data_IF_458525016608
#
_entry.id   IF_458525016608
#
_cell.length_a   1.000
_cell.length_b   1.000
_cell.length_c   1.000
_cell.angle_alpha   90.00
_cell.angle_beta   90.00
_cell.angle_gamma   90.00
#
_symmetry.space_group_name_H-M   'P 1'
#
loop_
_entity.id
_entity.type
_entity.pdbx_description
1 polymer ?
#
# COMPACT_ATOMS: atom_id res chain seq x y z
N UNK A 1 33.59 -37.50 -27.06
CA UNK A 1 32.44 -36.87 -26.98
C UNK A 1 32.08 -35.61 -25.42
N UNK A 2 32.43 -34.74 -25.61
CA UNK A 2 31.87 -33.51 -24.39
C UNK A 2 30.69 -33.53 -24.17
N UNK A 3 29.89 -34.27 -23.06
CA UNK A 3 28.75 -33.62 -22.57
C UNK A 3 28.53 -31.83 -21.94
N UNK A 4 28.31 -31.35 -22.77
CA UNK A 4 28.00 -30.00 -22.33
C UNK A 4 26.72 -30.41 -21.53
N UNK A 5 27.13 -30.07 -19.94
CA UNK A 5 25.60 -29.41 -18.82
C UNK A 5 25.49 -28.47 -19.40
N UNK A 6 23.91 -28.18 -19.76
CA UNK A 6 23.35 -27.34 -20.00
C UNK A 6 22.85 -27.18 -18.76
N UNK A 7 23.19 -25.98 -17.46
CA UNK A 7 22.62 -25.99 -16.89
C UNK A 7 21.52 -25.54 -17.01
N UNK A 8 20.22 -25.50 -16.74
CA UNK A 8 18.62 -25.47 -16.30
C UNK A 8 18.55 -24.16 -15.85
N UNK A 9 18.33 -23.15 -15.43
CA UNK A 9 18.25 -21.89 -15.55
C UNK A 9 16.44 -22.21 -14.73
N UNK A 10 16.49 -22.44 -13.15
CA UNK A 10 15.63 -22.51 -12.36
C UNK A 10 14.80 -21.48 -12.80
N UNK A 11 13.59 -21.53 -13.78
CA UNK A 11 12.75 -20.79 -13.94
C UNK A 11 11.67 -20.55 -12.43
N UNK A 12 11.85 -19.67 -11.90
CA UNK A 12 11.47 -19.37 -10.54
C UNK A 12 9.89 -18.60 -11.10
N UNK A 13 8.45 -19.52 -11.26
CA UNK A 13 7.28 -19.07 -11.27
C UNK A 13 6.66 -18.19 -10.41
N UNK A 14 7.26 -18.15 -9.73
CA UNK A 14 6.40 -16.98 -8.36
C UNK A 14 7.75 -16.64 -7.78
N UNK A 15 7.95 -15.09 -7.50
CA UNK A 15 9.03 -14.40 -6.87
C UNK A 15 8.20 -13.34 -5.45
N UNK A 16 8.90 -13.12 -4.73
CA UNK A 16 7.69 -12.69 -3.15
C UNK A 16 8.88 -12.02 -2.56
N UNK A 17 8.80 -10.49 -2.67
CA UNK A 17 9.39 -9.52 -2.46
C UNK A 17 9.18 -9.26 -1.19
N UNK A 18 9.12 -8.50 -0.08
CA UNK A 18 9.29 -8.08 1.19
C UNK A 18 9.51 -6.39 1.08
N UNK A 19 8.36 -5.44 1.17
CA UNK A 19 7.86 -4.06 0.66
C UNK A 19 7.63 -3.73 2.38
N UNK A 20 8.50 -3.93 3.35
CA UNK A 20 7.96 -3.37 4.81
C UNK A 20 9.16 -2.21 4.54
N UNK A 21 10.03 -2.46 4.04
CA UNK A 21 10.96 -1.01 4.59
C UNK A 21 10.74 -0.08 3.97
N UNK A 22 10.79 0.87 4.12
CA UNK A 22 11.07 2.50 4.02
C UNK A 22 9.65 3.45 3.55
N UNK A 23 9.24 3.04 4.48
CA UNK A 23 7.26 3.94 3.85
C UNK A 23 7.35 5.37 4.78
N UNK A 24 7.19 6.44 3.93
CA UNK A 24 6.72 7.32 4.28
C UNK A 24 5.68 7.65 4.92
N UNK A 25 5.52 8.03 6.23
CA UNK A 25 4.22 7.95 6.87
C UNK A 25 4.33 9.27 7.71
N UNK A 26 2.51 9.79 7.72
CA UNK A 26 2.01 11.04 7.74
C UNK A 26 0.82 10.94 8.93
N UNK A 27 1.00 10.79 10.36
CA UNK A 27 -0.13 11.12 11.15
C UNK A 27 -1.17 12.20 10.98
N UNK A 28 -2.21 11.85 11.33
CA UNK A 28 -3.74 12.63 10.49
C UNK A 28 -3.78 12.35 9.70
N UNK A 29 -5.23 12.84 8.99
CA UNK A 29 -5.83 13.00 7.87
C UNK A 29 -5.29 14.41 6.95
N UNK A 30 -4.91 13.80 6.03
CA UNK A 30 -4.62 14.88 4.79
C UNK A 30 -6.18 15.04 3.80
N UNK A 31 -6.58 16.33 3.70
CA UNK A 31 -7.90 16.48 3.21
C UNK A 31 -7.76 16.29 1.67
N UNK A 32 -8.57 15.55 0.97
CA UNK A 32 -8.36 15.72 -0.49
C UNK A 32 -8.63 17.25 -0.94
N UNK A 33 -7.84 17.63 -2.13
CA UNK A 33 -7.75 19.21 -2.24
C UNK A 33 -9.25 19.24 -3.24
N UNK A 34 -9.81 20.62 -3.06
CA UNK A 34 -11.20 20.97 -3.77
C UNK A 34 -11.10 21.03 -5.14
N UNK A 35 -11.25 20.60 -6.00
CA UNK A 35 -11.08 20.61 -7.15
C UNK A 35 -12.52 21.62 -7.94
N UNK A 36 -12.07 22.58 -8.69
CA UNK A 36 -12.97 23.40 -9.28
C UNK A 36 -13.28 23.50 -10.42
N UNK A 37 -13.94 23.50 -11.11
CA UNK A 37 -14.32 23.59 -12.44
C UNK A 37 -14.30 22.07 -13.28
N UNK A 38 -15.29 22.25 -14.07
CA UNK A 38 -15.45 20.60 -14.90
C UNK A 38 -14.37 20.02 -15.07
N UNK A 39 -13.33 20.50 -16.01
CA UNK A 39 -12.22 19.98 -17.07
C UNK A 39 -11.28 19.64 -15.76
N UNK A 40 -10.94 20.34 -14.55
CA UNK A 40 -10.51 19.82 -13.45
C UNK A 40 -10.90 18.31 -12.65
N UNK A 41 -12.02 18.82 -12.64
CA UNK A 41 -12.89 17.52 -12.24
C UNK A 41 -13.00 16.36 -12.99
N UNK A 42 -13.38 16.38 -14.26
CA UNK A 42 -12.90 15.37 -15.01
C UNK A 42 -11.67 14.67 -15.16
N UNK A 43 -10.78 15.53 -15.35
CA UNK A 43 -9.44 14.91 -15.53
C UNK A 43 -9.12 14.16 -14.12
N UNK A 44 -9.50 14.73 -12.91
CA UNK A 44 -8.94 14.23 -11.68
C UNK A 44 -9.73 12.97 -11.30
N UNK A 45 -10.85 12.50 -12.20
CA UNK A 45 -11.34 11.32 -11.97
C UNK A 45 -10.80 10.31 -13.12
N UNK A 46 -10.16 10.75 -13.67
CA UNK A 46 -9.25 9.96 -14.69
C UNK A 46 -8.36 8.90 -13.56
N UNK A 47 -8.30 7.95 -14.04
CA UNK A 47 -6.96 6.64 -13.62
C UNK A 47 -5.97 7.39 -13.49
N UNK A 48 -4.93 7.83 -12.40
CA UNK A 48 -3.50 8.18 -12.43
C UNK A 48 -3.62 9.35 -12.59
N UNK A 49 -4.76 10.41 -12.32
CA UNK A 49 -4.75 11.39 -12.31
C UNK A 49 -5.12 11.79 -10.70
N UNK A 50 -5.32 11.01 -10.07
CA UNK A 50 -5.67 11.69 -8.45
C UNK A 50 -4.83 12.92 -7.90
N UNK A 51 -5.64 13.63 -7.53
CA UNK A 51 -4.82 15.13 -6.73
C UNK A 51 -4.04 14.41 -5.73
N UNK A 52 -3.36 15.21 -4.46
CA UNK A 52 -3.49 15.42 -3.43
C UNK A 52 -2.76 14.16 -2.28
N UNK A 53 -2.33 13.79 -1.45
CA UNK A 53 -1.46 12.61 -1.18
C UNK A 53 -1.87 11.33 -1.62
N UNK A 54 -2.59 11.07 -2.42
CA UNK A 54 -2.41 9.55 -3.22
C UNK A 54 -2.07 10.04 -4.48
N UNK A 55 -1.58 11.20 -5.44
CA UNK A 55 -0.99 11.51 -6.49
C UNK A 55 0.22 10.80 -5.91
N UNK A 56 1.39 10.60 -7.35
CA UNK A 56 2.23 9.55 -7.44
C UNK A 56 2.92 11.11 -7.25
N UNK A 57 3.13 12.33 -7.69
CA UNK A 57 3.53 13.60 -7.88
C UNK A 57 3.34 14.22 -5.94
N UNK A 58 2.74 13.77 -5.31
CA UNK A 58 2.96 14.63 -3.97
C UNK A 58 4.32 14.51 -3.55
N UNK A 59 4.55 15.77 -2.50
CA UNK A 59 6.06 15.91 -1.77
C UNK A 59 5.52 15.21 -0.92
N UNK A 60 6.26 14.38 -0.27
CA UNK A 60 6.07 13.71 0.89
C UNK A 60 7.81 13.40 1.76
N UNK A 61 8.43 14.65 1.14
CA UNK A 61 9.75 14.70 1.84
C UNK A 61 10.16 14.44 3.34
N UNK A 62 8.74 15.57 3.95
CA UNK A 62 8.73 15.85 5.34
C UNK A 62 8.09 14.72 6.20
N UNK A 63 7.29 13.55 5.47
CA UNK A 63 7.07 12.38 5.90
C UNK A 63 8.15 11.97 7.02
N UNK A 64 7.90 11.02 7.66
CA UNK A 64 8.43 10.11 8.73
C UNK A 64 8.63 8.76 8.19
N UNK A 65 10.24 8.11 8.39
CA UNK A 65 10.23 7.16 7.56
C UNK A 65 9.87 6.02 8.51
N UNK A 66 9.15 4.99 8.62
CA UNK A 66 8.78 3.70 8.78
C UNK A 66 9.26 2.18 8.61
N UNK A 67 9.04 1.20 9.17
CA UNK A 67 9.54 0.09 8.56
C UNK A 67 8.09 -0.95 9.38
N UNK A 68 7.29 -1.20 8.11
CA UNK A 68 6.52 -2.26 8.70
C UNK A 68 7.06 -3.61 8.97
N UNK A 69 5.84 -4.30 10.28
CA UNK A 69 4.65 -3.75 10.75
C UNK A 69 4.86 -2.23 11.19
N UNK A 70 3.70 -1.48 11.37
CA UNK A 70 3.52 -0.27 12.03
C UNK A 70 2.44 -0.20 12.38
N UNK A 71 2.01 -0.02 13.94
CA UNK A 71 0.82 0.49 14.58
C UNK A 71 1.14 2.04 14.60
N UNK A 72 0.85 2.91 15.00
CA UNK A 72 0.75 4.40 15.12
C UNK A 72 0.11 4.05 16.70
N UNK A 73 -0.59 3.97 16.92
CA UNK A 73 -1.12 4.20 18.14
C UNK A 73 -0.73 3.74 19.64
N UNK A 74 0.28 2.97 19.56
CA UNK A 74 0.45 2.00 20.31
C UNK A 74 2.28 3.06 20.28
N UNK A 75 2.69 3.80 19.85
CA UNK A 75 3.66 4.72 19.93
C UNK A 75 3.45 5.78 20.51
N UNK A 76 1.59 6.50 20.62
CA UNK A 76 1.68 7.49 21.81
C UNK A 76 1.54 7.05 23.07
N UNK A 77 1.31 7.90 23.81
CA UNK A 77 0.90 7.85 24.90
C UNK A 77 -0.73 7.44 25.27
N UNK A 78 -0.73 6.69 26.31
CA UNK A 78 -2.35 6.24 27.22
C UNK A 78 -3.18 7.83 27.36
N UNK A 79 -4.25 7.93 26.90
CA UNK A 79 -5.00 9.13 27.09
C UNK A 79 -6.80 8.65 27.60
N UNK A 80 -6.86 8.94 28.88
CA UNK A 80 -7.61 8.42 29.85
C UNK A 80 -9.29 8.81 28.83
N UNK A 81 -8.93 10.31 28.37
CA UNK A 81 -10.37 10.69 27.28
C UNK A 81 -10.36 9.51 26.20
N UNK A 82 -9.56 9.32 25.85
CA UNK A 82 -9.82 8.16 24.69
C UNK A 82 -10.41 6.84 25.12
N UNK A 83 -11.12 6.16 24.01
CA UNK A 83 -11.73 4.77 24.42
C UNK A 83 -11.06 3.77 25.10
N UNK A 84 -11.55 3.33 25.82
CA UNK A 84 -11.59 2.15 26.80
C UNK A 84 -11.42 0.82 26.39
N UNK A 85 -12.40 0.41 24.92
CA UNK A 85 -12.03 -0.50 24.42
C UNK A 85 -11.41 -0.50 23.79
N UNK A 86 -10.31 0.21 23.42
CA UNK A 86 -9.53 0.44 22.58
C UNK A 86 -8.05 0.72 23.41
N UNK A 87 -7.93 0.22 24.35
CA UNK A 87 -7.25 0.37 25.46
C UNK A 87 -6.38 1.68 25.50
N UNK A 88 -7.31 2.99 25.39
CA UNK A 88 -6.93 3.98 26.09
C UNK A 88 -6.24 4.86 25.04
N UNK A 89 -5.95 4.62 23.51
CA UNK A 89 -5.04 5.02 22.82
C UNK A 89 -6.40 5.65 21.57
N UNK A 90 -5.03 6.49 21.54
CA UNK A 90 -5.95 7.26 19.89
C UNK A 90 -5.20 6.86 18.98
N UNK A 91 -6.25 6.81 17.69
CA UNK A 91 -6.00 6.02 16.79
C UNK A 91 -6.28 7.04 15.63
N UNK A 92 -7.36 7.34 15.25
CA UNK A 92 -7.54 8.55 14.35
C UNK A 92 -7.03 7.54 12.39
N UNK A 93 -6.20 9.05 11.84
CA UNK A 93 -6.19 8.73 10.92
C UNK A 93 -4.54 8.87 10.48
N UNK A 94 -4.02 8.03 9.35
CA UNK A 94 -2.93 8.03 9.21
C UNK A 94 -2.36 7.68 7.43
N UNK A 95 -1.62 8.27 6.71
CA UNK A 95 -0.95 8.16 5.49
C UNK A 95 0.50 7.36 5.27
N UNK A 96 0.16 6.47 4.98
CA UNK A 96 1.31 5.56 4.17
C UNK A 96 1.79 6.16 2.49
N UNK A 97 3.38 5.81 2.39
CA UNK A 97 3.58 6.08 0.93
C UNK A 97 4.81 5.20 0.69
N UNK A 98 4.73 4.42 -0.15
CA UNK A 98 6.28 3.68 -1.01
C UNK A 98 6.30 3.90 -2.41
N UNK A 99 7.55 4.28 -2.66
CA UNK A 99 8.07 4.15 -4.14
C UNK A 99 8.89 3.00 -4.32
N UNK A 100 8.69 2.65 -5.31
CA UNK A 100 10.12 1.37 -5.65
C UNK A 100 9.81 1.22 -6.84
N UNK A 101 10.94 1.02 -7.87
CA UNK A 101 11.19 0.29 -9.02
C UNK A 101 10.57 -1.38 -9.25
N UNK A 102 10.00 -1.27 -10.52
CA UNK A 102 10.21 -2.85 -11.53
C UNK A 102 11.16 -2.97 -12.32
N UNK A 103 11.99 -4.10 -12.73
CA UNK A 103 13.21 -4.59 -13.75
C UNK A 103 12.42 -4.60 -14.78
N UNK A 104 12.27 -3.95 -16.45
CA UNK A 104 12.20 -4.56 -17.51
C UNK A 104 11.69 -5.98 -17.61
N UNK A 105 12.67 -6.51 -17.09
CA UNK A 105 12.32 -7.78 -16.85
C UNK A 105 11.38 -8.20 -16.68
N UNK A 106 10.27 -7.83 -15.65
CA UNK A 106 9.11 -8.04 -15.19
C UNK A 106 7.92 -7.84 -16.05
N UNK A 107 8.13 -7.09 -17.02
CA UNK A 107 7.25 -6.76 -17.91
C UNK A 107 6.48 -8.23 -18.82
N UNK A 108 4.99 -7.95 -18.61
CA UNK A 108 4.37 -9.45 -19.04
C UNK A 108 4.49 -9.93 -17.71
N UNK A 109 4.73 -9.96 -16.83
CA UNK A 109 4.81 -10.71 -15.48
C UNK A 109 2.96 -10.32 -15.17
N UNK A 110 2.69 -11.10 -14.14
CA UNK A 110 1.30 -10.90 -13.28
C UNK A 110 2.06 -10.27 -12.15
N UNK A 111 1.47 -9.00 -11.68
CA UNK A 111 2.15 -8.14 -10.58
C UNK A 111 0.99 -7.77 -9.58
N UNK A 112 1.43 -8.29 -8.18
CA UNK A 112 0.32 -8.26 -7.49
C UNK A 112 0.85 -7.96 -5.99
N UNK A 113 0.50 -6.42 -5.16
CA UNK A 113 0.72 -6.23 -3.96
C UNK A 113 -0.15 -6.73 -3.09
N UNK A 114 0.28 -7.77 -1.52
CA UNK A 114 -0.22 -7.93 -0.88
C UNK A 114 -0.26 -7.62 0.33
N UNK A 115 -1.44 -6.95 1.00
CA UNK A 115 -0.82 -6.45 2.26
C UNK A 115 -1.71 -7.71 3.77
N UNK A 116 -0.63 -8.29 4.43
CA UNK A 116 -1.33 -9.42 5.63
C UNK A 116 -2.39 -8.59 6.18
N UNK A 117 -2.61 -7.33 6.18
CA UNK A 117 -3.54 -6.54 7.42
C UNK A 117 -2.97 -4.87 7.26
N UNK A 118 -4.27 -4.24 7.55
CA UNK A 118 -4.28 -2.75 7.79
C UNK A 118 -5.32 -2.50 8.53
N UNK A 119 -5.14 -2.18 9.55
CA UNK A 119 -6.13 -1.80 10.86
C UNK A 119 -6.55 -0.01 10.70
N UNK A 120 -7.53 0.15 10.86
CA UNK A 120 -8.96 -0.73 10.68
C UNK A 120 -9.42 -0.81 8.86
N UNK A 121 -10.14 0.93 8.49
CA UNK A 121 -10.26 0.59 7.28
C UNK A 121 -9.19 1.31 5.93
N UNK A 122 -9.05 1.02 5.41
CA UNK A 122 -8.14 1.21 4.13
C UNK A 122 -8.60 1.65 2.52
N UNK A 123 -8.28 2.52 2.24
CA UNK A 123 -8.41 3.35 0.73
C UNK A 123 -6.57 2.53 0.32
N UNK A 124 -6.69 2.22 -1.00
CA UNK A 124 -5.08 1.62 -1.75
C UNK A 124 -4.95 2.32 -2.86
N UNK A 125 -4.28 3.27 -3.25
CA UNK A 125 -3.92 3.37 -5.00
C UNK A 125 -2.31 3.09 -5.15
N UNK A 126 -2.62 2.96 -6.44
CA UNK A 126 -1.12 2.83 -7.13
C UNK A 126 -0.96 3.47 -8.45
N UNK A 127 0.02 4.52 -8.80
CA UNK A 127 0.11 5.24 -9.45
C UNK A 127 -0.87 6.21 -9.99
N UNK A 128 -1.70 6.81 -9.02
CA UNK A 128 -2.66 7.69 -8.75
C UNK A 128 -3.92 7.04 -9.09
N UNK A 129 -3.72 5.59 -9.15
CA UNK A 129 -5.50 4.68 -9.21
C UNK A 129 -5.97 4.46 -8.19
N UNK A 130 -6.97 4.45 -7.60
CA UNK A 130 -7.59 3.59 -6.78
C UNK A 130 -8.03 2.58 -6.58
N UNK A 131 -7.38 1.14 -6.27
CA UNK A 131 -7.34 -0.22 -6.62
C UNK A 131 -8.25 -1.10 -5.63
N UNK A 132 -8.41 -0.43 -4.64
CA UNK A 132 -8.56 -1.06 -3.66
C UNK A 132 -9.18 -0.25 -2.18
N UNK A 133 -10.11 -0.71 -1.31
CA UNK A 133 -10.93 -0.48 -0.31
C UNK A 133 -11.25 -1.33 0.45
N UNK A 134 -10.48 -1.81 1.81
CA UNK A 134 -10.88 -2.75 2.63
C UNK A 134 -11.62 -1.67 4.19
N UNK A 135 -12.71 -2.74 4.35
CA UNK A 135 -13.38 -2.30 5.18
C UNK A 135 -13.56 -3.45 6.54
N UNK A 136 -12.59 -4.36 6.62
CA UNK A 136 -11.78 -5.10 7.89
C UNK A 136 -10.43 -5.40 8.19
N UNK A 137 -10.38 -5.31 9.09
CA UNK A 137 -8.60 -4.75 9.54
C UNK A 137 -7.91 -6.55 9.33
N UNK A 138 -8.39 -7.14 9.54
CA UNK A 138 -7.75 -8.77 10.19
C UNK A 138 -7.76 -9.54 8.24
N UNK A 139 -8.53 -9.22 7.45
CA UNK A 139 -8.34 -10.06 6.12
C UNK A 139 -6.79 -9.48 4.90
N UNK A 140 -6.75 -10.46 5.11
CA UNK A 140 -5.29 -10.04 3.56
C UNK A 140 -5.98 -9.66 2.37
N UNK A 141 -5.48 -8.59 1.71
CA UNK A 141 -5.78 -8.09 0.35
C UNK A 141 -4.55 -8.39 -0.60
N UNK A 142 -4.99 -8.96 -1.78
CA UNK A 142 -4.43 -8.78 -2.88
C UNK A 142 -4.79 -7.87 -4.31
N UNK A 143 -3.82 -7.42 -4.38
CA UNK A 143 -4.25 -5.98 -5.46
C UNK A 143 -3.19 -6.54 -6.79
N UNK A 144 -3.86 -6.85 -7.64
CA UNK A 144 -3.60 -7.00 -9.28
C UNK A 144 -3.08 -5.19 -9.71
N UNK A 145 -1.73 -5.28 -9.40
CA UNK A 145 -1.55 -3.65 -10.29
C UNK A 145 -0.56 -3.71 -11.48
N UNK A 146 -0.96 -5.20 -12.20
CA UNK A 146 -0.38 -5.69 -13.85
C UNK A 146 -0.57 -4.35 -14.84
N UNK A 147 -1.83 -3.92 -14.57
CA UNK A 147 -2.48 -3.12 -15.85
C UNK A 147 -1.83 -1.70 -15.25
N UNK A 148 -1.58 -1.01 -14.22
CA UNK A 148 -0.93 0.25 -13.56
C UNK A 148 0.67 0.00 -13.36
N UNK A 149 1.47 -1.06 -13.48
CA UNK A 149 2.63 -0.43 -13.64
C UNK A 149 3.58 -0.19 -14.22
N UNK A 150 4.76 1.01 -14.32
CA UNK A 150 5.75 1.27 -14.89
C UNK A 150 7.05 0.44 -14.43
N UNK A 151 7.96 0.37 -15.76
CA UNK A 151 9.19 -0.78 -15.31
C UNK A 151 10.14 0.69 -15.38
N UNK A 152 11.42 -0.32 -15.91
CA UNK A 152 12.82 0.46 -16.13
C UNK A 152 13.20 1.64 -15.05
N UNK A 153 13.47 2.72 -15.48
CA UNK A 153 13.82 4.04 -14.60
C UNK A 153 13.02 4.78 -14.01
N UNK A 154 11.22 4.29 -14.62
CA UNK A 154 9.93 5.23 -13.32
C UNK A 154 10.04 4.54 -12.51
N UNK A 155 9.30 5.24 -11.62
CA UNK A 155 8.80 5.05 -10.17
C UNK A 155 7.44 4.38 -9.86
N UNK A 156 7.09 3.48 -9.36
CA UNK A 156 5.80 3.13 -9.06
C UNK A 156 5.76 3.88 -7.34
N UNK A 157 4.25 4.06 -7.20
CA UNK A 157 3.86 4.73 -6.22
C UNK A 157 2.58 3.98 -5.80
N UNK A 158 3.28 3.51 -3.97
CA UNK A 158 1.43 2.98 -3.70
C UNK A 158 1.21 4.16 -2.42
N UNK A 159 0.17 4.83 -2.47
CA UNK A 159 -0.52 5.38 -1.26
C UNK A 159 -1.45 4.96 -0.53
N UNK A 160 -1.93 4.70 0.53
CA UNK A 160 -2.62 4.45 1.70
C UNK A 160 -3.08 5.29 2.13
N UNK A 161 -4.59 5.74 2.72
CA UNK A 161 -5.00 5.96 3.80
C UNK A 161 -5.58 5.34 4.72
N UNK A 162 -5.31 5.13 5.99
CA UNK A 162 -6.19 4.53 6.84
C UNK A 162 -6.59 5.46 7.70
N UNK A 163 -8.05 4.64 8.08
CA UNK A 163 -9.26 5.19 8.80
C UNK A 163 -9.29 4.10 10.19
N UNK A 164 -8.48 4.52 11.31
CA UNK A 164 -8.51 3.72 12.58
C UNK A 164 -9.62 4.03 13.42
N UNK A 165 -10.49 5.40 13.41
CA UNK A 165 -11.20 5.32 13.90
C UNK A 165 -12.57 4.56 14.27
N UNK A 166 -12.75 4.04 12.57
CA UNK A 166 -13.41 2.93 12.68
C UNK A 166 -13.50 1.93 13.24
N UNK A 167 -14.24 1.40 13.87
CA UNK A 167 -14.41 0.45 14.96
C UNK A 167 -15.09 -0.73 14.55
N UNK A 168 -14.49 -2.44 14.75
CA UNK A 168 -15.10 -3.22 14.39
C UNK A 168 -15.47 -4.15 15.48
N UNK A 169 -14.87 -3.85 16.62
CA UNK A 169 -15.00 -5.13 17.83
C UNK A 169 -14.73 -3.98 19.47
N UNK A 170 -14.61 -4.70 20.45
CA UNK A 170 -14.26 -4.08 21.57
C UNK A 170 -13.45 -4.53 22.59
N UNK A 171 -12.11 -4.67 21.54
CA UNK A 171 -11.15 -5.64 21.96
C UNK A 171 -10.07 -3.57 21.57
N UNK A 172 -8.85 -3.79 21.17
CA UNK A 172 -7.29 -2.67 20.91
C UNK A 172 -7.61 -3.39 19.29
N UNK A 173 -8.10 -2.61 18.21
CA UNK A 173 -7.66 -3.23 16.93
C UNK A 173 -7.09 -2.82 16.22
N UNK A 174 -5.45 -2.19 16.97
CA UNK A 174 -4.44 -1.53 16.03
C UNK A 174 -4.80 -0.32 15.58
N UNK A 175 -3.62 0.04 14.60
CA UNK A 175 -3.35 1.43 13.79
C UNK A 175 -2.30 1.55 13.05
N UNK A 176 -3.05 1.10 11.77
CA UNK A 176 -1.80 1.19 10.35
C UNK A 176 -1.72 -0.27 9.94
N UNK A 177 -0.99 0.04 8.68
CA UNK A 177 -0.02 -1.27 8.10
C UNK A 177 0.34 -2.21 9.36
N UNK A 178 -0.58 -2.58 10.38
CA UNK A 178 0.40 -3.85 11.42
C UNK A 178 0.54 -5.00 11.16
N UNK A 179 0.94 -5.50 9.62
CA UNK A 179 1.55 -6.53 9.14
C UNK A 179 2.32 -6.13 7.98
N UNK A 180 2.74 -7.80 7.49
CA UNK A 180 3.55 -7.38 6.50
C UNK A 180 2.74 -6.87 4.90
N UNK A 181 3.82 -6.53 3.93
CA UNK A 181 3.51 -6.11 2.85
C UNK A 181 4.62 -6.40 1.89
N UNK A 182 3.91 -7.29 0.70
CA UNK A 182 4.52 -7.77 -0.72
C UNK A 182 4.76 -7.67 -1.66
N UNK A 183 5.64 -7.65 -2.28
CA UNK A 183 5.38 -7.67 -3.65
C UNK A 183 5.55 -8.72 -4.64
N UNK A 184 4.53 -9.33 -5.33
CA UNK A 184 4.63 -11.42 -6.04
C UNK A 184 4.54 -10.37 -7.27
N UNK A 185 5.27 -11.51 -7.72
CA UNK A 185 5.59 -11.45 -9.15
C UNK A 185 5.80 -13.10 -10.04
N UNK A 186 4.60 -13.21 -11.10
CA UNK A 186 3.97 -14.33 -11.72
C UNK A 186 4.15 -14.71 -12.47
N UNK A 187 4.69 -15.95 -13.69
CA UNK A 187 4.39 -15.74 -14.82
C UNK A 187 2.89 -16.05 -15.29
N UNK A 188 2.78 -15.04 -16.51
CA UNK A 188 1.47 -15.01 -17.13
C UNK A 188 0.49 -15.52 -16.93
N UNK A 189 0.95 -17.04 -17.36
CA UNK A 189 0.28 -18.51 -16.45
C UNK A 189 0.78 -18.91 -15.63
N UNK A 190 -0.53 -19.01 -14.59
CA UNK A 190 -0.10 -19.09 -12.94
C UNK A 190 -1.29 -19.64 -12.35
N UNK A 191 -1.56 -20.36 -11.51
CA UNK A 191 -2.92 -21.06 -10.33
C UNK A 191 -3.06 -19.87 -9.67
N UNK A 192 -4.47 -19.11 -10.18
CA UNK A 192 -4.88 -18.07 -8.90
C UNK A 192 -5.43 -19.07 -7.66
N UNK A 193 -4.65 -18.17 -6.72
CA UNK A 193 -5.14 -18.85 -5.25
C UNK A 193 -5.80 -18.04 -4.55
#
# INVERSE_FOLDING_TARGET
FSLQAYAQEKVTTREVLSLDKGWSFHLGDIPYPVIKGHNATYRNAKAGYVSGAASPNYDDSSWRIVDLPHDWAIEGNLDPDANLSQGYYNRGFGWYRRKFKLSPEDKGKHLEIQFDGIATHATIWVNGTVLHRNWCGYTSMYIDITPYATYGDDVNTIAVRVDADAQEGWWYEGAGIYRHTWLVKRSPLHIIT
#
